data_IF_434399941771
#
_entry.id   IF_434399941771
#
_cell.length_a   1.000
_cell.length_b   1.000
_cell.length_c   1.000
_cell.angle_alpha   90.00
_cell.angle_beta   90.00
_cell.angle_gamma   90.00
#
_symmetry.space_group_name_H-M   'P 1'
#
loop_
_entity.id
_entity.type
_entity.pdbx_description
1 polymer ?
#
# COMPACT_ATOMS: atom_id res chain seq x y z
N UNK A 1 9.32 -15.13 24.28
CA UNK A 1 9.77 -14.02 23.74
C UNK A 1 10.58 -12.89 24.51
N UNK A 2 11.61 -12.63 24.55
CA UNK A 2 12.11 -11.13 25.19
C UNK A 2 11.67 -10.11 24.23
N UNK A 3 11.95 -8.90 24.86
CA UNK A 3 11.01 -7.59 24.30
C UNK A 3 11.47 -7.18 23.06
N UNK A 4 12.57 -7.06 22.80
CA UNK A 4 13.60 -7.14 21.94
C UNK A 4 13.18 -7.79 20.41
N UNK A 5 12.72 -8.85 20.99
CA UNK A 5 12.14 -10.00 20.21
C UNK A 5 10.65 -9.44 18.93
N UNK A 6 9.90 -8.93 20.15
CA UNK A 6 8.93 -8.60 19.72
C UNK A 6 8.90 -7.57 19.36
N UNK A 7 9.55 -6.76 19.61
CA UNK A 7 9.53 -5.46 18.69
C UNK A 7 9.95 -5.77 17.25
N UNK A 8 11.27 -6.35 17.02
CA UNK A 8 11.39 -6.68 15.75
C UNK A 8 10.75 -7.31 15.00
N UNK A 9 9.25 -8.00 15.85
CA UNK A 9 8.32 -8.83 15.49
C UNK A 9 7.26 -8.09 14.37
N UNK A 10 7.23 -7.09 15.55
CA UNK A 10 5.68 -5.74 14.76
C UNK A 10 5.90 -5.09 13.63
N UNK A 11 7.60 -4.69 13.39
CA UNK A 11 8.04 -3.75 12.39
C UNK A 11 7.84 -4.63 11.03
N UNK A 12 8.41 -5.76 11.50
CA UNK A 12 8.36 -6.93 10.19
C UNK A 12 7.54 -7.53 9.90
N UNK A 13 6.63 -7.81 10.87
CA UNK A 13 5.37 -8.33 9.97
C UNK A 13 4.24 -6.81 9.24
N UNK A 14 4.45 -5.67 9.77
CA UNK A 14 4.04 -4.57 8.71
C UNK A 14 4.96 -4.32 8.12
N UNK A 15 6.05 -4.36 7.94
CA UNK A 15 6.96 -4.43 6.20
C UNK A 15 6.69 -5.88 5.42
N UNK A 16 6.45 -6.65 5.98
CA UNK A 16 5.87 -7.78 5.25
C UNK A 16 4.63 -7.73 4.73
N UNK A 17 3.87 -7.20 5.02
CA UNK A 17 2.26 -6.96 5.12
C UNK A 17 2.42 -5.33 3.70
N UNK A 18 3.11 -4.60 3.76
CA UNK A 18 3.53 -3.71 3.05
C UNK A 18 4.24 -4.57 1.69
N UNK A 19 5.22 -5.30 2.08
CA UNK A 19 5.79 -6.22 0.90
C UNK A 19 4.79 -6.90 -0.11
N UNK A 20 3.67 -7.93 0.82
CA UNK A 20 2.45 -8.46 -0.17
C UNK A 20 2.05 -7.32 -0.80
N UNK A 21 1.33 -6.65 -0.36
CA UNK A 21 0.53 -5.64 -0.91
C UNK A 21 1.48 -4.86 -2.57
N UNK A 22 2.41 -4.39 -1.71
CA UNK A 22 3.43 -4.19 -3.82
C UNK A 22 3.58 -5.19 -4.22
N UNK A 23 3.99 -6.64 -4.18
CA UNK A 23 3.99 -7.94 -4.62
C UNK A 23 2.91 -7.83 -5.73
N UNK A 24 1.73 -8.41 -5.22
CA UNK A 24 0.35 -8.19 -5.69
C UNK A 24 0.09 -6.91 -6.59
N UNK A 25 0.46 -5.81 -6.10
CA UNK A 25 -0.42 -4.60 -7.18
C UNK A 25 1.08 -4.87 -8.17
N UNK A 26 2.15 -5.00 -8.20
CA UNK A 26 3.22 -5.58 -9.24
C UNK A 26 2.62 -6.36 -10.24
N UNK A 27 2.27 -7.38 -9.54
CA UNK A 27 1.38 -8.57 -10.77
C UNK A 27 0.63 -8.28 -11.28
N UNK A 28 -0.57 -7.77 -10.54
CA UNK A 28 -1.86 -7.43 -11.62
C UNK A 28 -1.96 -6.30 -11.93
N UNK A 29 -0.79 -5.15 -11.94
CA UNK A 29 -0.31 -4.13 -13.26
C UNK A 29 -0.01 -4.72 -14.13
N UNK A 30 0.92 -6.19 -13.94
CA UNK A 30 1.44 -6.75 -15.14
C UNK A 30 0.52 -7.61 -15.87
N UNK A 31 -0.84 -8.37 -15.09
CA UNK A 31 -1.48 -9.18 -15.69
C UNK A 31 -2.75 -8.64 -16.13
N UNK A 32 -3.29 -7.45 -15.41
CA UNK A 32 -4.55 -6.32 -15.88
C UNK A 32 -4.18 -4.99 -16.61
N UNK A 33 -3.09 -4.39 -15.89
CA UNK A 33 -2.57 -3.33 -16.93
C UNK A 33 -2.40 -3.01 -18.13
N UNK A 34 -2.23 -4.30 -18.87
CA UNK A 34 -2.20 -4.39 -19.98
C UNK A 34 -3.54 -3.99 -21.16
N UNK A 35 -4.55 -4.17 -20.61
CA UNK A 35 -5.86 -3.59 -20.44
C UNK A 35 -6.24 -2.40 -19.98
N UNK A 36 -5.33 -1.65 -20.31
CA UNK A 36 -5.66 -0.39 -20.04
C UNK A 36 -6.97 0.94 -21.31
N UNK A 37 -7.44 1.70 -20.97
CA UNK A 37 -7.92 2.37 -21.85
C UNK A 37 -7.57 2.78 -23.08
N UNK A 38 -5.67 3.13 -23.18
CA UNK A 38 -5.19 3.75 -24.24
C UNK A 38 -3.47 3.29 -23.92
N UNK A 39 -3.13 3.57 -24.52
CA UNK A 39 -1.53 2.74 -24.90
C UNK A 39 -0.67 3.39 -23.64
N UNK A 40 -0.77 4.83 -23.60
CA UNK A 40 -0.08 5.53 -22.90
C UNK A 40 -0.56 4.75 -21.15
N UNK A 41 -1.43 4.79 -21.20
CA UNK A 41 -1.77 4.05 -19.44
C UNK A 41 -1.49 2.46 -19.48
N UNK A 42 -1.46 1.84 -20.71
CA UNK A 42 -0.57 0.46 -20.57
C UNK A 42 0.68 0.57 -20.21
N UNK A 43 1.37 1.54 -20.95
CA UNK A 43 2.64 1.72 -21.40
C UNK A 43 3.18 2.01 -19.46
N UNK A 44 2.50 2.81 -18.65
CA UNK A 44 2.52 3.56 -17.27
C UNK A 44 2.62 2.65 -16.26
N UNK A 45 0.95 1.55 -16.84
CA UNK A 45 0.88 0.56 -16.01
C UNK A 45 2.32 -0.75 -15.70
N UNK A 46 3.27 -0.89 -16.97
CA UNK A 46 4.37 -1.87 -17.04
C UNK A 46 5.12 -0.81 -16.37
N UNK A 47 5.38 -0.01 -16.69
CA UNK A 47 6.68 0.82 -15.73
C UNK A 47 6.71 0.98 -14.20
N UNK A 48 5.20 0.90 -14.12
CA UNK A 48 4.82 0.87 -12.49
C UNK A 48 4.98 -0.35 -11.97
N UNK A 49 4.35 -1.44 -12.51
CA UNK A 49 4.17 -2.58 -12.14
C UNK A 49 6.10 -3.29 -11.95
N UNK A 50 6.84 -2.81 -12.48
CA UNK A 50 8.45 -2.74 -12.26
C UNK A 50 9.08 -2.09 -10.76
N UNK A 51 8.29 -1.00 -10.45
CA UNK A 51 8.68 -0.23 -9.55
C UNK A 51 7.89 -0.93 -8.38
N UNK A 52 6.71 -1.29 -8.43
CA UNK A 52 5.95 -2.01 -7.21
C UNK A 52 6.55 -3.00 -7.07
N UNK A 53 7.18 -4.57 -7.81
CA UNK A 53 8.09 -5.63 -7.69
C UNK A 53 9.47 -5.22 -6.95
N UNK A 54 9.85 -3.86 -7.21
CA UNK A 54 10.88 -3.76 -6.79
C UNK A 54 11.17 -3.29 -5.29
N UNK A 55 10.02 -2.73 -4.84
CA UNK A 55 9.69 -2.15 -3.67
C UNK A 55 9.41 -3.52 -2.80
N UNK A 56 8.65 -4.29 -3.28
CA UNK A 56 8.20 -5.48 -2.74
C UNK A 56 9.27 -6.09 -2.57
N UNK A 57 10.68 -6.53 -3.29
CA UNK A 57 11.59 -6.98 -3.35
C UNK A 57 12.86 -6.52 -1.92
N UNK A 58 12.95 -4.90 -1.79
CA UNK A 58 13.82 -4.48 -1.37
C UNK A 58 13.01 -4.30 0.23
N UNK A 59 11.40 -4.45 0.47
CA UNK A 59 11.11 -4.38 1.88
C UNK A 59 11.11 -5.91 2.57
N UNK A 60 10.78 -7.15 1.68
CA UNK A 60 11.10 -8.38 1.84
C UNK A 60 12.77 -8.79 2.80
N UNK A 61 13.74 -8.10 1.70
CA UNK A 61 15.04 -8.47 2.01
C UNK A 61 15.40 -7.52 3.39
N UNK A 62 14.54 -6.23 3.27
CA UNK A 62 14.96 -6.13 5.06
C UNK A 62 13.58 -6.70 6.22
N UNK A 63 12.82 -7.14 5.47
CA UNK A 63 12.56 -8.18 7.01
C UNK A 63 13.60 -9.25 7.16
N UNK A 64 13.98 -10.23 6.17
CA UNK A 64 15.51 -10.79 6.14
C UNK A 64 16.29 -10.13 7.07
N UNK A 65 16.76 -8.95 6.59
CA UNK A 65 17.66 -8.49 7.55
C UNK A 65 17.45 -8.78 8.88
N UNK A 66 16.27 -8.01 9.39
CA UNK A 66 15.69 -8.29 10.66
C UNK A 66 15.30 -9.21 11.09
N UNK A 67 15.07 -10.71 10.44
CA UNK A 67 15.28 -11.67 11.26
C UNK A 67 16.49 -12.30 10.90
N UNK A 68 17.55 -11.57 10.86
CA UNK A 68 19.11 -12.08 11.19
C UNK A 68 19.52 -12.72 10.02
N UNK A 69 19.00 -13.19 9.02
CA UNK A 69 19.20 -13.89 7.97
C UNK A 69 20.46 -13.10 6.89
N UNK A 70 21.58 -13.49 7.22
CA UNK A 70 22.98 -12.88 6.99
C UNK A 70 22.92 -13.67 5.36
N UNK A 71 24.11 -13.17 4.51
CA UNK A 71 24.34 -13.74 2.94
C UNK A 71 23.19 -13.55 1.97
N UNK A 72 23.30 -14.92 1.28
CA UNK A 72 22.15 -14.81 0.23
C UNK A 72 21.10 -15.68 0.44
N UNK A 73 20.59 -13.87 0.23
CA UNK A 73 18.71 -14.05 0.80
C UNK A 73 17.74 -15.24 -0.30
N UNK A 74 16.62 -15.91 0.23
CA UNK A 74 15.74 -16.56 -0.58
C UNK A 74 15.36 -15.68 -1.93
N UNK A 75 15.18 -16.53 -3.27
CA UNK A 75 14.24 -15.70 -3.86
C UNK A 75 12.67 -15.55 -3.05
N UNK A 76 12.30 -14.62 -4.17
CA UNK A 76 10.81 -14.11 -3.93
C UNK A 76 10.07 -14.52 -5.15
N UNK A 77 9.17 -15.90 -4.82
CA UNK A 77 8.23 -16.45 -5.75
C UNK A 77 6.79 -15.91 -5.65
N UNK A 78 6.59 -15.54 -4.42
CA UNK A 78 4.99 -14.95 -4.21
C UNK A 78 4.75 -14.31 -2.72
N UNK A 79 3.54 -13.87 -3.02
CA UNK A 79 3.15 -13.32 -1.45
C UNK A 79 3.32 -14.34 -0.14
N UNK A 80 3.37 -13.51 1.26
CA UNK A 80 2.89 -14.60 2.01
C UNK A 80 1.80 -14.49 2.80
N UNK A 81 0.95 -14.23 1.86
CA UNK A 81 -0.66 -14.63 2.15
C UNK A 81 -1.10 -13.10 3.07
N UNK A 82 -0.39 -11.82 3.39
CA UNK A 82 -1.11 -11.05 4.02
C UNK A 82 -1.74 -9.82 2.88
N UNK A 83 -1.87 -9.95 1.87
CA UNK A 83 -2.05 -8.53 0.88
C UNK A 83 -3.75 -8.86 1.02
N UNK A 84 -4.51 -7.84 0.62
CA UNK A 84 -6.05 -7.32 1.18
C UNK A 84 -6.78 -8.26 -0.47
N UNK A 85 -7.36 -8.78 0.18
CA UNK A 85 -8.80 -9.43 -0.89
C UNK A 85 -8.92 -8.90 -2.36
N UNK A 86 -9.35 -7.69 -1.61
CA UNK A 86 -9.61 -6.71 -3.13
C UNK A 86 -8.61 -6.35 -3.94
N UNK A 87 -7.03 -6.39 -3.71
CA UNK A 87 -5.53 -6.77 -4.71
C UNK A 87 -5.71 -7.94 -5.27
N UNK A 88 -5.76 -9.12 -4.78
CA UNK A 88 -5.64 -10.05 -5.21
C UNK A 88 -6.64 -10.83 -6.32
N UNK A 89 -7.88 -10.36 -5.88
CA UNK A 89 -9.25 -10.31 -6.85
C UNK A 89 -9.14 -9.45 -8.04
N UNK A 90 -7.94 -8.54 -8.34
CA UNK A 90 -8.57 -7.50 -9.28
C UNK A 90 -8.62 -8.46 -10.64
N UNK A 91 -9.02 -7.73 -11.20
CA UNK A 91 -9.28 -8.54 -12.85
C UNK A 91 -10.44 -7.70 -13.85
N UNK A 92 -10.26 -6.56 -13.91
CA UNK A 92 -10.14 -5.45 -14.43
C UNK A 92 -9.62 -4.45 -14.63
N UNK A 93 -9.73 -3.25 -15.14
CA UNK A 93 -8.79 -2.06 -15.46
C UNK A 93 -9.61 -0.83 -14.09
N UNK A 94 -11.10 -1.04 -13.70
CA UNK A 94 -11.84 -0.33 -12.50
C UNK A 94 -11.00 -1.21 -11.44
N UNK A 95 -11.14 -2.03 -11.20
CA UNK A 95 -10.76 -2.52 -9.81
C UNK A 95 -9.40 -2.18 -9.34
N UNK A 96 -8.59 -2.31 -11.15
CA UNK A 96 -7.14 -1.97 -10.19
C UNK A 96 -6.46 -1.06 -10.00
N UNK A 97 -7.10 0.03 -11.00
CA UNK A 97 -7.54 1.57 -10.30
C UNK A 97 -8.13 1.91 -9.12
N UNK A 98 -8.98 0.98 -8.17
CA UNK A 98 -9.47 1.11 -7.11
C UNK A 98 -8.70 0.88 -5.98
N UNK A 99 -8.18 -0.84 -6.39
CA UNK A 99 -7.17 -1.31 -5.44
C UNK A 99 -5.95 -0.25 -5.07
N UNK A 100 -5.01 -0.26 -6.57
CA UNK A 100 -3.47 0.73 -6.18
C UNK A 100 -4.16 1.74 -5.85
N UNK A 101 -4.76 2.97 -5.75
CA UNK A 101 -5.13 4.25 -5.44
C UNK A 101 -5.14 3.96 -3.61
N UNK A 102 -6.46 2.91 -3.42
CA UNK A 102 -6.77 3.07 -2.16
C UNK A 102 -5.19 2.15 -0.72
N UNK A 103 -4.68 1.36 -1.54
CA UNK A 103 -3.86 0.79 -1.06
C UNK A 103 -2.22 1.72 -0.98
N UNK A 104 -2.01 2.31 -2.12
CA UNK A 104 -1.00 3.00 -2.18
C UNK A 104 -1.13 4.16 -1.28
N UNK A 105 -2.18 4.61 -1.33
CA UNK A 105 -2.76 6.05 0.28
C UNK A 105 -2.30 5.68 0.87
N UNK A 106 -2.93 4.44 1.48
CA UNK A 106 -2.82 3.95 2.73
C UNK A 106 -1.03 3.67 2.69
N UNK A 107 -0.80 3.14 2.35
CA UNK A 107 0.90 2.41 2.43
C UNK A 107 1.90 4.05 2.32
N UNK A 108 1.22 5.09 1.67
CA UNK A 108 1.89 6.79 1.79
C UNK A 108 1.80 6.89 3.00
N UNK A 109 0.55 6.87 3.75
CA UNK A 109 0.49 7.53 4.89
C UNK A 109 1.03 6.76 6.33
N UNK A 110 1.22 5.67 6.27
CA UNK A 110 2.29 4.85 6.52
C UNK A 110 3.71 5.26 6.37
N UNK A 111 4.00 5.31 5.69
CA UNK A 111 5.74 5.92 5.32
C UNK A 111 5.74 7.43 5.93
N UNK A 112 5.22 8.35 5.76
CA UNK A 112 4.90 9.51 6.31
C UNK A 112 4.59 9.68 7.76
N UNK A 113 4.07 8.60 8.59
CA UNK A 113 4.24 8.49 9.86
C UNK A 113 5.43 8.19 10.16
N UNK A 114 6.42 7.02 9.72
CA UNK A 114 7.84 6.71 9.81
C UNK A 114 8.69 7.85 9.41
N UNK A 115 8.42 8.78 8.96
CA UNK A 115 9.33 9.67 8.59
C UNK A 115 9.13 11.09 9.73
N UNK A 116 7.74 10.85 10.25
CA UNK A 116 7.34 11.73 11.23
C UNK A 116 8.41 11.29 12.34
N UNK A 117 8.26 9.90 12.67
CA UNK A 117 9.06 9.31 13.79
C UNK A 117 10.48 9.45 14.03
N UNK A 118 10.92 9.56 12.37
CA UNK A 118 12.58 9.90 12.44
C UNK A 118 13.47 8.73 12.69
N UNK A 119 13.25 7.80 12.88
CA UNK A 119 13.95 6.53 13.38
C UNK A 119 15.28 6.07 12.73
N UNK A 120 16.25 6.27 12.96
CA UNK A 120 17.47 6.72 12.13
C UNK A 120 17.59 5.00 10.80
N UNK A 121 17.08 4.05 11.86
CA UNK A 121 17.32 2.55 10.98
C UNK A 121 16.25 2.01 9.84
N UNK A 122 15.22 3.03 10.12
CA UNK A 122 13.62 3.01 9.35
C UNK A 122 14.22 4.02 8.51
N UNK A 123 14.00 5.26 8.40
CA UNK A 123 14.48 6.50 7.66
C UNK A 123 15.68 5.95 6.95
N UNK A 124 16.73 5.61 6.74
CA UNK A 124 17.90 5.18 5.64
C UNK A 124 17.09 4.61 4.95
N UNK A 125 16.63 3.38 4.92
CA UNK A 125 15.76 2.47 4.04
C UNK A 125 14.58 2.91 3.33
N UNK A 126 13.60 3.69 3.68
CA UNK A 126 12.83 4.07 3.10
C UNK A 126 12.72 5.54 2.28
N UNK A 127 13.96 6.07 2.80
CA UNK A 127 13.81 7.35 1.59
C UNK A 127 13.72 7.30 -0.29
N UNK A 128 14.29 6.01 -0.50
CA UNK A 128 13.71 5.87 -2.11
C UNK A 128 12.74 5.54 -2.31
N UNK A 129 12.14 4.47 -1.41
CA UNK A 129 11.04 4.27 -1.46
C UNK A 129 9.53 5.50 -1.81
N UNK A 130 9.90 5.60 -0.83
CA UNK A 130 8.60 7.04 -0.63
C UNK A 130 8.50 8.23 -2.00
N UNK A 131 9.69 8.21 -2.72
CA UNK A 131 10.10 9.55 -3.87
C UNK A 131 9.68 8.81 -4.63
N UNK A 132 9.54 7.21 -5.09
CA UNK A 132 8.89 6.73 -6.25
C UNK A 132 7.98 5.99 -6.12
N UNK A 133 7.20 5.85 -4.74
CA UNK A 133 5.68 5.97 -4.53
C UNK A 133 4.68 6.69 -4.45
N UNK A 134 4.98 8.55 -4.20
CA UNK A 134 4.76 9.75 -4.83
C UNK A 134 4.17 9.55 -6.11
N UNK A 135 5.27 9.25 -7.20
CA UNK A 135 4.74 9.01 -9.27
C UNK A 135 3.60 7.92 -8.86
N UNK A 136 3.59 6.51 -8.10
CA UNK A 136 2.63 5.79 -8.41
C UNK A 136 1.31 6.29 -8.11
N UNK A 137 1.29 6.85 -6.26
CA UNK A 137 0.03 7.58 -5.90
C UNK A 137 -0.32 8.73 -6.77
N UNK A 138 0.48 9.23 -7.39
CA UNK A 138 -0.07 10.65 -8.17
C UNK A 138 -1.24 9.78 -9.51
N UNK A 139 -0.09 9.14 -10.05
CA UNK A 139 -0.57 8.07 -11.02
C UNK A 139 -2.26 7.12 -10.81
N UNK A 140 -2.18 6.46 -9.89
CA UNK A 140 -3.41 6.06 -9.27
C UNK A 140 -4.10 7.20 -8.99
N UNK A 141 -4.35 7.98 -8.23
CA UNK A 141 -4.90 9.23 -8.04
C UNK A 141 -5.57 9.88 -9.52
N UNK A 142 -4.96 10.01 -10.39
CA UNK A 142 -5.33 10.54 -11.75
C UNK A 142 -6.38 9.74 -12.07
N UNK A 143 -6.06 9.11 -12.23
CA UNK A 143 -7.54 7.52 -13.13
C UNK A 143 -8.49 7.30 -12.24
N UNK A 144 -7.74 7.73 -11.05
CA UNK A 144 -8.98 7.34 -9.68
C UNK A 144 -10.23 8.23 -9.89
N UNK A 145 -9.62 9.85 -10.04
CA UNK A 145 -10.78 10.56 -10.74
C UNK A 145 -11.27 10.62 -11.94
N UNK A 146 -10.51 10.45 -12.86
CA UNK A 146 -10.90 9.61 -14.21
C UNK A 146 -12.58 9.35 -14.68
N UNK A 147 -12.03 7.91 -13.67
CA UNK A 147 -13.25 6.92 -13.44
C UNK A 147 -14.34 7.15 -12.73
N UNK A 148 -14.25 8.00 -11.88
CA UNK A 148 -15.17 8.83 -10.80
C UNK A 148 -16.31 9.68 -11.68
N UNK A 149 -15.03 10.16 -13.07
CA UNK A 149 -16.36 11.37 -13.21
C UNK A 149 -16.53 11.26 -15.18
N UNK A 150 -16.35 9.44 -15.53
CA UNK A 150 -16.80 8.54 -15.91
C UNK A 150 -18.24 8.65 -16.78
N UNK A 151 -18.68 8.81 -17.86
CA UNK A 151 -20.12 8.56 -17.97
C UNK A 151 -20.56 7.26 -18.02
N UNK A 152 -21.60 6.78 -17.79
CA UNK A 152 -22.61 5.64 -17.58
C UNK A 152 -22.66 4.68 -16.07
N UNK A 153 -22.40 3.54 -16.24
CA UNK A 153 -21.83 2.75 -14.88
C UNK A 153 -20.91 2.83 -14.61
N UNK A 154 -19.90 3.19 -15.04
CA UNK A 154 -18.24 3.69 -15.05
C UNK A 154 -17.73 4.24 -13.56
N UNK A 155 -18.34 5.60 -12.97
CA UNK A 155 -18.12 5.65 -11.55
C UNK A 155 -19.35 4.64 -10.73
N UNK A 156 -20.73 4.01 -11.19
CA UNK A 156 -20.56 3.71 -10.06
C UNK A 156 -20.10 2.03 -9.45
N UNK A 157 -19.16 1.52 -10.49
CA UNK A 157 -18.65 0.40 -10.77
C UNK A 157 -17.41 0.91 -9.82
N UNK A 158 -16.59 1.88 -9.76
CA UNK A 158 -15.53 1.99 -9.27
C UNK A 158 -15.45 2.79 -7.82
N UNK A 159 -16.82 3.20 -7.75
CA UNK A 159 -17.52 3.30 -6.53
C UNK A 159 -17.08 2.54 -5.34
N UNK A 160 -18.11 1.22 -5.81
CA UNK A 160 -18.30 -0.36 -5.41
C UNK A 160 -16.36 -1.07 -4.95
N UNK A 161 -16.12 -1.17 -6.45
CA UNK A 161 -14.73 -1.63 -6.38
C UNK A 161 -13.92 -1.10 -4.91
N UNK A 162 -14.05 0.42 -4.92
CA UNK A 162 -13.05 1.35 -4.34
C UNK A 162 -13.96 1.27 -2.59
N UNK A 163 -14.88 1.27 -2.44
CA UNK A 163 -15.22 0.71 -1.36
C UNK A 163 -14.94 -0.62 -0.58
N UNK A 164 -14.69 -1.59 -1.68
CA UNK A 164 -14.43 -2.91 -0.97
C UNK A 164 -12.77 -2.99 -0.88
N UNK A 165 -11.95 -1.81 -1.22
CA UNK A 165 -10.36 -1.88 -0.98
C UNK A 165 -10.47 -1.08 0.48
N UNK A 166 -11.12 0.18 0.88
CA UNK A 166 -11.18 0.98 1.66
C UNK A 166 -11.59 0.11 2.90
N UNK A 167 -12.12 -0.62 2.90
CA UNK A 167 -12.89 -1.36 4.23
C UNK A 167 -11.37 -2.43 4.73
N UNK A 168 -11.14 -3.04 3.41
CA UNK A 168 -10.01 -3.91 4.15
C UNK A 168 -8.54 -2.70 4.82
N UNK A 169 -8.43 -1.76 3.78
CA UNK A 169 -6.99 -0.55 4.20
C UNK A 169 -7.85 -0.12 5.94
N UNK A 170 -9.23 0.38 6.02
CA UNK A 170 -9.51 0.85 7.66
C UNK A 170 -9.28 -0.22 8.49
N UNK A 171 -9.06 -1.33 8.19
CA UNK A 171 -9.31 -2.98 9.03
C UNK A 171 -7.87 -2.48 9.55
N UNK A 172 -6.88 -2.50 8.64
CA UNK A 172 -5.51 -2.69 8.60
C UNK A 172 -4.53 -1.47 9.33
N UNK A 173 -4.62 -0.20 8.93
CA UNK A 173 -4.40 0.79 9.25
C UNK A 173 -4.73 1.26 10.97
N UNK A 174 -6.15 0.67 11.30
CA UNK A 174 -6.35 0.55 12.68
C UNK A 174 -5.97 -0.51 13.58
N UNK A 175 -5.48 -1.64 12.88
CA UNK A 175 -4.63 -2.78 13.68
C UNK A 175 -3.15 -2.18 14.09
N UNK A 176 -2.71 -1.53 12.84
CA UNK A 176 -1.23 -0.61 13.05
C UNK A 176 -1.69 -0.04 14.01
N UNK A 177 -2.66 0.93 14.67
CA UNK A 177 -2.78 2.14 15.25
C UNK A 177 -2.54 1.45 16.70
N UNK A 178 -3.07 0.34 16.91
CA UNK A 178 -3.06 -0.73 18.23
C UNK A 178 -1.86 -0.94 18.53
N UNK A 179 -0.71 -1.62 17.84
CA UNK A 179 0.47 -2.17 17.80
C UNK A 179 1.31 -1.00 18.74
N UNK A 180 1.45 -1.07 19.89
CA UNK A 180 1.73 -0.05 20.80
C UNK A 180 3.48 -0.49 20.46
N UNK A 181 3.75 -1.76 20.64
CA UNK A 181 5.22 -1.92 20.29
C UNK A 181 6.13 -1.01 18.83
N UNK A 182 4.91 -0.49 17.88
CA UNK A 182 5.48 0.17 16.73
C UNK A 182 6.08 2.09 17.27
N UNK A 183 4.93 2.14 18.59
CA UNK A 183 5.15 3.52 19.35
C UNK A 183 5.99 3.99 20.27
N UNK A 184 6.22 2.41 21.13
CA UNK A 184 7.45 2.78 22.20
C UNK A 184 8.54 2.65 21.89
N UNK A 185 8.77 1.84 20.34
CA UNK A 185 10.37 1.75 19.86
C UNK A 185 10.45 3.00 19.08
N UNK A 186 9.66 3.60 19.14
CA UNK A 186 9.84 5.02 18.06
C UNK A 186 10.10 4.94 16.88
N UNK A 187 9.08 3.65 16.21
CA UNK A 187 9.26 3.39 14.58
C UNK A 187 7.67 4.46 14.03
N UNK A 188 7.22 4.23 14.92
CA UNK A 188 5.85 5.22 14.76
C UNK A 188 5.51 6.32 15.57
N UNK A 189 5.22 7.48 15.24
CA UNK A 189 4.83 8.49 16.54
C UNK A 189 3.63 8.15 17.61
N UNK A 190 3.64 8.24 18.82
CA UNK A 190 2.61 8.08 19.87
C UNK A 190 1.38 9.23 19.24
N UNK A 191 0.29 8.25 19.61
CA UNK A 191 -1.20 8.74 19.23
C UNK A 191 -1.02 8.62 17.29
N UNK A 192 -0.86 8.09 16.88
CA UNK A 192 -0.99 8.14 15.63
C UNK A 192 -2.35 7.83 15.14
N UNK A 193 -2.77 8.95 13.92
CA UNK A 193 -4.53 8.57 13.48
C UNK A 193 -4.49 8.33 12.04
N UNK A 194 -4.09 6.85 11.84
CA UNK A 194 -3.41 6.82 10.22
C UNK A 194 -4.70 6.79 9.57
N UNK A 195 -6.23 5.79 10.34
CA UNK A 195 -7.34 5.61 9.75
C UNK A 195 -7.93 6.92 9.43
N UNK A 196 -7.91 7.67 10.15
CA UNK A 196 -8.47 9.66 9.91
C UNK A 196 -8.19 9.91 9.01
N UNK A 197 -6.66 9.90 8.92
CA UNK A 197 -5.58 11.13 8.00
C UNK A 197 -6.08 9.91 6.19
N UNK A 198 -6.33 8.74 6.61
CA UNK A 198 -6.63 8.17 5.60
C UNK A 198 -8.16 8.71 4.80
N UNK A 199 -9.19 8.52 5.65
CA UNK A 199 -10.51 9.25 5.20
C UNK A 199 -10.44 10.55 4.94
N UNK A 200 -9.51 11.13 5.46
CA UNK A 200 -9.52 12.97 5.17
C UNK A 200 -9.09 12.89 3.83
N UNK A 201 -7.83 12.24 3.50
CA UNK A 201 -7.20 12.18 1.84
C UNK A 201 -8.26 11.73 1.20
N UNK A 202 -8.99 10.80 1.38
CA UNK A 202 -9.97 9.41 0.39
C UNK A 202 -10.79 11.23 0.40
N UNK A 203 -11.77 11.59 0.79
CA UNK A 203 -12.47 12.41 0.39
C UNK A 203 -12.11 13.58 -0.72
N UNK A 204 -10.58 13.25 -1.45
CA UNK A 204 -10.56 14.17 -2.77
C UNK A 204 -10.83 13.43 -3.92
N UNK A 205 -11.24 12.34 -3.69
CA UNK A 205 -11.43 10.87 -5.15
C UNK A 205 -13.25 10.88 -4.31
N UNK A 206 -13.24 10.43 -3.35
CA UNK A 206 -14.35 9.58 -3.16
C UNK A 206 -15.44 10.21 -2.99
N UNK A 207 -16.67 9.50 -3.72
CA UNK A 207 -18.33 10.54 -3.04
C UNK A 207 -18.09 10.73 -1.70
N UNK A 208 -19.24 11.75 -0.75
CA UNK A 208 -18.55 11.98 0.99
C UNK A 208 -19.93 10.61 1.25
N UNK A 209 -20.50 9.96 0.44
CA UNK A 209 -21.16 8.47 0.79
C UNK A 209 -20.39 7.02 1.10
N UNK A 210 -19.05 7.27 1.02
CA UNK A 210 -17.85 6.45 1.22
C UNK A 210 -17.22 6.59 2.12
N UNK A 211 -17.56 8.33 2.41
CA UNK A 211 -16.82 8.55 3.92
C UNK A 211 -17.19 8.14 4.85
N UNK A 212 -18.59 8.16 5.30
CA UNK A 212 -19.37 8.03 6.23
C UNK A 212 -19.64 6.73 6.84
N UNK A 213 -17.88 6.25 6.87
CA UNK A 213 -17.95 4.94 7.82
C UNK A 213 -18.11 5.23 9.40
N UNK A 214 -18.82 4.94 9.76
CA UNK A 214 -18.61 4.93 11.59
C UNK A 214 -18.33 3.57 12.32
#
# INVERSE_FOLDING_TARGET
MNHTQREVHALTELLETIADHKYVLGDRLVEVGVSGPNIEATLAAIAMAQGELGHARLLYNWCFDLRGIRGKKAEIYGQTGKAFTSIVNVNNWITLIAALYATNLAIDIVWQSFLQANHPAVISRIQKLIREQQDHLIYAKSWAYELRHEQGAIPSRFAQALNHTVNEVYVWLTEIEKKEELQTEGYLPMNINLANQFKEQLKEVAAESLVQMN
#
